data_IF_011343655442
#
_entry.id   IF_011343655442
#
_cell.length_a   1.000
_cell.length_b   1.000
_cell.length_c   1.000
_cell.angle_alpha   90.00
_cell.angle_beta   90.00
_cell.angle_gamma   90.00
#
_symmetry.space_group_name_H-M   'P 1'
#
loop_
_entity.id
_entity.type
_entity.pdbx_description
1 polymer ?
#
# COMPACT_ATOMS: atom_id res chain seq x y z
N UNK A 1 -33.36 8.91 -51.27
CA UNK A 1 -32.23 8.48 -52.30
C UNK A 1 -31.31 8.88 -51.83
N UNK A 2 -30.58 8.56 -51.85
CA UNK A 2 -29.16 8.37 -51.43
C UNK A 2 -28.62 8.85 -50.19
N UNK A 3 -27.96 8.08 -49.54
CA UNK A 3 -27.16 7.07 -48.14
C UNK A 3 -25.88 8.44 -48.76
N UNK A 4 -25.56 8.57 -47.34
CA UNK A 4 -23.50 8.12 -47.40
C UNK A 4 -23.55 7.55 -45.87
N UNK A 5 -23.14 6.80 -45.30
CA UNK A 5 -22.62 6.26 -44.07
C UNK A 5 -21.21 6.68 -44.00
N UNK A 6 -20.71 7.33 -43.21
CA UNK A 6 -19.16 7.33 -42.95
C UNK A 6 -18.80 6.66 -42.27
N UNK A 7 -18.33 5.63 -42.51
CA UNK A 7 -17.83 4.62 -41.92
C UNK A 7 -15.83 5.28 -41.64
N UNK A 8 -15.61 5.36 -40.60
CA UNK A 8 -14.05 5.65 -39.99
C UNK A 8 -13.10 4.30 -40.39
N UNK A 9 -12.33 4.66 -41.45
CA UNK A 9 -11.68 4.12 -42.09
C UNK A 9 -10.79 3.85 -40.71
N UNK A 10 -10.50 2.44 -39.85
CA UNK A 10 -9.04 2.30 -39.16
C UNK A 10 -7.88 2.29 -40.15
N UNK A 11 -7.08 3.24 -40.53
CA UNK A 11 -5.66 3.51 -40.92
C UNK A 11 -4.70 2.14 -40.58
N UNK A 12 -4.56 1.03 -41.44
CA UNK A 12 -3.65 -0.01 -40.41
C UNK A 12 -2.50 0.80 -41.17
N UNK A 13 -1.93 1.98 -40.35
CA UNK A 13 -0.61 2.65 -41.02
C UNK A 13 0.19 2.26 -40.37
N UNK A 14 1.44 1.65 -40.82
CA UNK A 14 2.82 1.68 -40.17
C UNK A 14 3.28 0.65 -39.06
N UNK A 15 3.67 -0.50 -38.84
CA UNK A 15 4.32 -1.04 -37.93
C UNK A 15 5.57 -1.31 -38.26
N UNK A 16 6.08 0.16 -38.16
CA UNK A 16 7.76 0.21 -38.78
C UNK A 16 8.22 1.08 -37.57
N UNK A 17 7.48 1.37 -36.35
CA UNK A 17 8.31 1.92 -34.84
C UNK A 17 8.94 0.88 -34.58
N UNK A 18 9.00 -0.40 -34.38
CA UNK A 18 9.11 -1.91 -34.08
C UNK A 18 10.06 -2.43 -34.40
N UNK A 19 10.59 -2.47 -35.83
CA UNK A 19 11.86 -2.97 -36.01
C UNK A 19 12.68 -3.40 -35.69
N UNK A 20 13.27 -2.41 -34.80
CA UNK A 20 14.74 -2.53 -34.45
C UNK A 20 14.65 -2.51 -32.54
N UNK A 21 13.35 -2.78 -32.64
CA UNK A 21 13.10 -2.95 -30.76
C UNK A 21 12.55 -4.55 -30.92
N UNK A 22 13.66 -5.13 -29.75
CA UNK A 22 13.26 -6.63 -29.99
C UNK A 22 12.03 -7.32 -29.17
N UNK A 23 11.34 -8.01 -29.39
CA UNK A 23 10.22 -8.85 -28.91
C UNK A 23 10.44 -9.06 -27.52
N UNK A 24 11.08 -8.95 -26.63
CA UNK A 24 11.45 -9.38 -25.54
C UNK A 24 11.68 -8.08 -24.75
N UNK A 25 11.48 -6.75 -25.41
CA UNK A 25 11.32 -5.51 -24.46
C UNK A 25 9.99 -5.17 -24.07
N UNK A 26 8.80 -6.53 -24.84
CA UNK A 26 7.92 -6.08 -23.99
C UNK A 26 7.14 -6.83 -23.14
N UNK A 27 8.02 -8.34 -22.81
CA UNK A 27 7.94 -8.99 -22.16
C UNK A 27 8.77 -8.88 -20.34
N UNK A 28 9.61 -7.90 -20.50
CA UNK A 28 10.34 -7.36 -19.77
C UNK A 28 9.41 -6.46 -18.74
N UNK A 29 8.01 -5.86 -19.20
CA UNK A 29 7.13 -5.73 -18.41
C UNK A 29 6.23 -6.29 -17.65
N UNK A 30 6.70 -6.69 -15.78
CA UNK A 30 5.91 -6.88 -15.39
C UNK A 30 4.06 -7.10 -15.14
N UNK A 31 3.94 -8.31 -15.43
CA UNK A 31 2.64 -8.64 -15.58
C UNK A 31 1.65 -7.90 -14.19
N UNK A 32 2.53 -7.28 -13.25
CA UNK A 32 2.00 -7.09 -11.81
C UNK A 32 2.46 -5.41 -11.88
N UNK A 33 1.53 -4.87 -11.44
CA UNK A 33 1.94 -3.30 -11.24
C UNK A 33 3.33 -3.73 -10.07
N UNK A 34 4.24 -2.74 -10.58
CA UNK A 34 5.33 -2.64 -9.23
C UNK A 34 5.05 -0.92 -8.24
N UNK A 35 4.88 -0.90 -7.48
CA UNK A 35 5.25 0.13 -6.92
C UNK A 35 5.91 0.80 -6.00
N UNK A 36 6.52 1.92 -6.05
CA UNK A 36 8.05 2.58 -5.85
C UNK A 36 7.78 3.10 -4.34
N UNK A 37 6.59 3.36 -4.08
CA UNK A 37 6.69 3.31 -2.52
C UNK A 37 5.07 3.08 -1.53
N UNK A 38 5.71 2.01 -0.46
CA UNK A 38 4.60 1.13 0.85
C UNK A 38 4.66 2.12 1.69
N UNK A 39 3.60 2.20 2.40
CA UNK A 39 3.28 2.71 3.78
C UNK A 39 3.18 1.33 4.80
N UNK A 40 3.46 1.14 5.34
CA UNK A 40 3.12 -0.31 6.51
C UNK A 40 2.80 0.60 7.36
N UNK A 41 1.57 0.27 7.90
CA UNK A 41 0.83 0.86 8.62
C UNK A 41 0.74 0.04 9.68
N UNK A 42 1.10 -0.06 11.22
CA UNK A 42 1.25 -0.77 12.26
C UNK A 42 0.15 -0.49 13.13
N UNK A 43 -1.03 -0.77 13.78
CA UNK A 43 -1.83 -0.27 14.90
C UNK A 43 -2.04 -1.33 15.87
N UNK A 44 -2.12 -1.22 17.04
CA UNK A 44 -1.85 -1.65 18.34
C UNK A 44 -1.79 -0.88 19.71
N UNK A 45 -3.11 -1.66 20.58
CA UNK A 45 -3.37 -1.26 21.95
C UNK A 45 -2.15 -1.22 22.83
N UNK A 46 -0.81 -2.09 22.95
CA UNK A 46 0.38 -1.88 23.45
C UNK A 46 1.17 -1.10 22.93
N UNK A 47 2.13 -0.46 23.21
CA UNK A 47 3.30 0.35 22.80
C UNK A 47 4.41 -0.36 22.47
N UNK A 48 4.86 -1.37 23.55
CA UNK A 48 6.22 -2.18 23.40
C UNK A 48 5.89 -3.11 22.59
N UNK A 49 4.73 -3.50 22.30
CA UNK A 49 4.27 -4.64 21.24
C UNK A 49 4.91 -3.68 19.83
N UNK A 50 4.09 -2.69 19.83
CA UNK A 50 4.20 -1.90 18.60
C UNK A 50 5.38 -1.93 17.94
N UNK A 51 6.35 -1.23 18.89
CA UNK A 51 8.26 -0.73 18.97
C UNK A 51 9.26 -2.13 18.82
N UNK A 52 8.54 -3.36 19.21
CA UNK A 52 9.02 -4.60 18.60
C UNK A 52 8.81 -4.86 17.64
N UNK A 53 7.65 -5.00 17.02
CA UNK A 53 7.27 -5.32 15.87
C UNK A 53 7.51 -4.62 14.40
N UNK A 54 8.08 -3.36 14.81
CA UNK A 54 8.48 -1.99 14.11
C UNK A 54 10.03 -2.30 13.85
N UNK A 55 10.95 -2.73 14.80
CA UNK A 55 11.90 -3.32 14.68
C UNK A 55 12.35 -4.91 13.77
N UNK A 56 11.21 -5.33 13.87
CA UNK A 56 11.46 -6.94 13.60
C UNK A 56 10.82 -6.36 12.23
N UNK A 57 10.09 -5.68 11.62
CA UNK A 57 9.62 -5.05 10.11
C UNK A 57 11.42 -4.72 9.35
N UNK A 58 11.49 -4.07 10.25
CA UNK A 58 12.83 -3.42 9.68
C UNK A 58 13.57 -4.54 9.82
N UNK A 59 14.07 -5.63 10.15
CA UNK A 59 14.98 -6.56 9.56
C UNK A 59 14.45 -7.48 8.56
N UNK A 60 12.98 -7.92 8.63
CA UNK A 60 12.19 -8.22 7.58
C UNK A 60 13.19 -8.20 6.10
N UNK A 61 12.24 -6.60 6.35
CA UNK A 61 12.86 -5.28 4.99
C UNK A 61 14.98 -5.71 4.44
N UNK A 62 15.16 -5.16 5.37
CA UNK A 62 16.83 -5.61 5.25
C UNK A 62 17.10 -7.18 4.60
N UNK A 63 16.55 -8.23 5.14
CA UNK A 63 16.14 -9.71 4.79
C UNK A 63 15.77 -10.02 3.55
N UNK A 64 15.13 -8.69 2.98
CA UNK A 64 14.54 -8.87 1.75
C UNK A 64 15.10 -7.95 0.68
N UNK A 65 15.53 -7.59 0.99
CA UNK A 65 16.84 -6.16 0.08
C UNK A 65 15.64 -5.18 -0.15
N UNK A 66 14.77 -4.98 0.34
CA UNK A 66 14.08 -4.23 0.88
C UNK A 66 14.40 -2.51 1.11
N UNK A 67 14.86 -1.28 0.68
CA UNK A 67 15.16 -0.03 1.64
C UNK A 67 13.66 0.13 2.55
N UNK A 68 14.04 0.74 3.38
CA UNK A 68 13.46 1.30 4.69
C UNK A 68 13.65 2.90 4.09
N UNK A 69 12.91 3.82 3.95
CA UNK A 69 13.06 5.50 4.03
C UNK A 69 13.05 5.87 5.09
N UNK A 70 11.88 6.00 5.71
CA UNK A 70 11.46 6.65 6.88
C UNK A 70 10.64 5.95 7.88
N UNK A 71 10.36 6.00 8.93
CA UNK A 71 9.82 5.52 10.00
C UNK A 71 9.40 6.72 10.96
N UNK A 72 8.03 6.95 11.45
CA UNK A 72 7.74 7.70 12.01
C UNK A 72 5.98 6.81 13.18
N UNK A 73 6.13 7.66 14.24
CA UNK A 73 4.88 8.03 14.97
C UNK A 73 4.01 8.95 14.90
N UNK A 74 2.13 8.27 15.04
CA UNK A 74 1.56 9.13 15.02
C UNK A 74 1.24 9.15 16.51
N UNK A 75 0.49 10.40 17.16
CA UNK A 75 -0.45 10.57 18.38
C UNK A 75 -1.32 9.56 18.71
N UNK A 76 -1.06 9.05 20.12
CA UNK A 76 -2.34 8.08 20.24
C UNK A 76 -3.67 8.47 19.98
N UNK A 77 -4.60 7.59 19.49
CA UNK A 77 -6.13 7.51 19.39
C UNK A 77 -6.20 7.35 20.75
N UNK A 78 -7.44 8.41 21.79
CA UNK A 78 -7.54 7.86 22.68
C UNK A 78 -9.18 7.63 23.35
N UNK A 79 -9.58 6.15 23.37
CA UNK A 79 -11.26 5.82 23.52
C UNK A 79 -11.53 5.85 25.00
N UNK A 80 -13.27 6.89 25.12
CA UNK A 80 -13.36 6.31 26.22
C UNK A 80 -14.53 5.52 26.13
N UNK A 81 -14.17 4.17 26.45
CA UNK A 81 -15.48 3.16 26.18
C UNK A 81 -16.31 2.89 27.23
N UNK A 82 -17.61 3.26 27.46
CA UNK A 82 -18.26 3.14 28.60
C UNK A 82 -19.05 1.61 28.16
N UNK A 83 -19.39 0.53 29.01
CA UNK A 83 -20.30 -0.39 29.24
C UNK A 83 -21.60 -0.22 29.91
N UNK A 84 -22.32 -0.95 29.42
CA UNK A 84 -23.81 -0.42 30.03
C UNK A 84 -24.56 -1.82 30.78
N UNK A 85 -25.40 -1.54 31.86
CA UNK A 85 -25.61 -2.82 32.49
C UNK A 85 -26.56 -3.51 31.51
N UNK A 86 -26.86 -4.68 31.80
CA UNK A 86 -27.65 -5.46 31.09
C UNK A 86 -29.29 -5.33 30.94
N UNK A 87 -29.93 -4.57 29.98
CA UNK A 87 -31.53 -4.09 30.23
C UNK A 87 -31.50 -2.80 31.02
N UNK A 88 -30.26 -1.82 31.38
CA UNK A 88 -30.60 -0.90 32.03
C UNK A 88 -29.03 0.37 30.99
N UNK A 89 -30.01 1.44 31.08
CA UNK A 89 -28.74 2.56 30.76
C UNK A 89 -27.91 3.37 31.46
N UNK A 90 -28.25 2.52 32.69
CA UNK A 90 -26.68 2.54 34.21
C UNK A 90 -25.24 2.53 33.31
N UNK A 91 -24.50 2.72 33.35
CA UNK A 91 -23.05 2.80 33.24
C UNK A 91 -22.64 2.05 34.22
N UNK A 92 -21.68 0.91 33.83
CA UNK A 92 -21.10 -0.22 34.51
C UNK A 92 -19.85 -0.20 35.05
N UNK A 93 -19.35 -0.11 33.66
CA UNK A 93 -18.09 0.01 33.90
C UNK A 93 -17.22 1.40 32.71
N UNK A 94 -16.13 1.66 32.72
CA UNK A 94 -15.30 2.84 31.84
C UNK A 94 -13.90 2.43 31.91
N UNK A 95 -14.27 2.30 30.56
CA UNK A 95 -12.17 1.81 30.04
C UNK A 95 -11.68 2.82 28.88
N UNK A 96 -10.51 3.17 29.28
CA UNK A 96 -9.92 3.91 28.68
C UNK A 96 -9.32 3.52 28.10
N UNK A 97 -9.16 2.96 26.50
CA UNK A 97 -8.78 2.45 25.24
C UNK A 97 -7.51 3.73 24.59
N UNK A 98 -6.36 3.25 24.26
CA UNK A 98 -5.30 3.99 23.32
C UNK A 98 -4.79 2.92 22.46
N UNK A 99 -5.01 3.51 21.53
CA UNK A 99 -4.37 2.73 19.83
C UNK A 99 -3.21 3.87 19.82
N UNK A 100 -1.92 2.77 19.61
CA UNK A 100 -0.83 3.59 18.94
C UNK A 100 -0.78 3.28 17.64
N UNK A 101 -0.03 4.06 16.92
CA UNK A 101 0.15 3.72 15.39
C UNK A 101 1.78 4.47 15.09
N UNK A 102 2.48 2.59 14.71
CA UNK A 102 3.95 3.19 13.73
C UNK A 102 3.83 3.24 12.16
N UNK A 103 4.40 4.22 11.13
CA UNK A 103 4.24 3.81 10.05
C UNK A 103 5.69 3.22 9.88
N UNK A 104 5.82 2.70 8.84
CA UNK A 104 7.04 2.49 7.87
C UNK A 104 7.31 2.61 6.52
N UNK A 105 7.87 3.42 5.63
CA UNK A 105 8.01 3.24 4.68
C UNK A 105 9.17 2.69 4.06
N UNK A 106 8.69 1.92 2.84
CA UNK A 106 9.58 0.95 2.21
C UNK A 106 9.30 1.44 0.59
N UNK A 107 10.51 1.19 0.18
CA UNK A 107 10.96 1.45 -1.38
C UNK A 107 11.11 0.27 -1.94
N UNK A 108 10.66 -0.32 -2.58
CA UNK A 108 11.69 -1.36 -3.61
C UNK A 108 12.74 -0.73 -4.34
N UNK A 109 13.85 -0.43 -4.26
CA UNK A 109 15.01 -0.70 -4.73
C UNK A 109 14.50 -1.49 -6.27
N UNK A 110 14.38 -0.05 -7.46
CA UNK A 110 14.46 -0.49 -8.92
C UNK A 110 15.63 -1.98 -8.91
N UNK A 111 15.28 -3.49 -8.95
CA UNK A 111 16.14 -4.13 -9.38
C UNK A 111 16.92 -3.65 -10.80
N UNK A 112 17.34 -3.42 -11.10
CA UNK A 112 18.44 -2.73 -12.61
C UNK A 112 19.08 -4.35 -12.63
N UNK A 113 17.57 -5.11 -13.15
CA UNK A 113 18.81 -6.22 -14.23
C UNK A 113 19.18 -5.49 -15.54
#
# INVERSE_FOLDING_TARGET
MKFNAFSSVSDSGSKTTNLFEPDYLDHLNPEIPLYDEVNVQLKGYDFPVLESYQKFVYKIAASLSIQSDESWALPPQKFNITRMEPNSSVVDANYHLRIYERNVQVRIEDILL
#
